data_IF_941214778962
#
_entry.id   IF_941214778962
#
_cell.length_a   1.000
_cell.length_b   1.000
_cell.length_c   1.000
_cell.angle_alpha   90.00
_cell.angle_beta   90.00
_cell.angle_gamma   90.00
#
_symmetry.space_group_name_H-M   'P 1'
#
loop_
_entity.id
_entity.type
_entity.pdbx_description
1 polymer ?
#
# COMPACT_ATOMS: atom_id res chain seq x y z
N UNK A 1 -31.37 -19.22 -2.80
CA UNK A 1 -31.17 -17.59 -2.48
C UNK A 1 -32.07 -17.57 -1.01
N UNK A 2 -31.48 -16.62 -0.20
CA UNK A 2 -31.24 -16.19 1.01
C UNK A 2 -32.35 -15.52 1.52
N UNK A 3 -33.10 -15.44 2.40
CA UNK A 3 -34.23 -14.27 2.77
C UNK A 3 -33.26 -13.34 2.99
N UNK A 4 -33.88 -11.89 2.56
CA UNK A 4 -33.28 -11.01 2.96
C UNK A 4 -34.48 -9.94 3.13
N UNK A 5 -34.28 -9.02 4.31
CA UNK A 5 -35.41 -7.73 4.85
C UNK A 5 -34.73 -6.56 4.21
N UNK A 6 -33.73 -6.24 5.03
CA UNK A 6 -33.37 -4.66 4.27
C UNK A 6 -31.93 -4.50 3.59
N UNK A 7 -31.74 -6.19 2.65
CA UNK A 7 -30.61 -6.43 2.27
C UNK A 7 -31.35 -6.55 1.20
N UNK A 8 -30.48 -6.89 -0.18
CA UNK A 8 -30.67 -7.80 -0.92
C UNK A 8 -30.41 -9.13 -1.09
N UNK A 9 -31.54 -10.35 -1.62
CA UNK A 9 -30.93 -11.73 -1.15
C UNK A 9 -29.83 -12.16 -2.30
N UNK A 10 -29.42 -12.84 -1.32
CA UNK A 10 -27.89 -13.58 -2.31
C UNK A 10 -27.88 -15.18 -2.33
N UNK A 11 -26.71 -15.46 -3.37
CA UNK A 11 -27.01 -16.93 -3.13
C UNK A 11 -26.33 -17.61 -2.00
N UNK A 12 -27.37 -18.85 -1.66
CA UNK A 12 -26.69 -19.53 -0.35
C UNK A 12 -25.17 -20.09 -0.32
N UNK A 13 -24.70 -20.87 -1.29
CA UNK A 13 -23.24 -21.24 -1.96
C UNK A 13 -22.92 -20.44 -3.12
N UNK A 14 -21.79 -19.62 -2.87
CA UNK A 14 -21.26 -18.92 -4.19
C UNK A 14 -19.46 -18.94 -4.14
N UNK A 15 -19.36 -19.92 -5.24
CA UNK A 15 -17.76 -20.34 -5.71
C UNK A 15 -16.84 -18.93 -6.35
N UNK A 16 -15.87 -18.67 -5.33
CA UNK A 16 -15.22 -17.59 -5.83
C UNK A 16 -14.01 -17.63 -6.66
N UNK A 17 -13.80 -18.69 -6.72
CA UNK A 17 -12.28 -19.68 -7.36
C UNK A 17 -13.09 -19.19 -8.74
N UNK A 18 -11.65 -19.45 -9.58
CA UNK A 18 -11.85 -19.18 -11.02
C UNK A 18 -13.36 -20.20 -11.63
N UNK A 19 -13.78 -20.01 -12.35
CA UNK A 19 -14.88 -20.71 -13.33
C UNK A 19 -14.71 -21.82 -13.55
N UNK A 20 -13.67 -22.16 -14.42
CA UNK A 20 -13.06 -23.44 -14.31
C UNK A 20 -12.85 -24.37 -13.27
N UNK A 21 -12.31 -23.78 -12.26
CA UNK A 21 -12.04 -24.52 -10.69
C UNK A 21 -14.07 -24.58 -10.17
N UNK A 22 -14.64 -23.89 -10.51
CA UNK A 22 -15.60 -24.15 -9.61
C UNK A 22 -16.42 -24.74 -10.48
N UNK A 23 -16.48 -25.05 -11.88
CA UNK A 23 -16.76 -26.32 -12.51
C UNK A 23 -16.73 -27.51 -12.52
N UNK A 24 -15.52 -27.62 -12.03
CA UNK A 24 -15.17 -29.33 -11.25
C UNK A 24 -15.38 -29.48 -10.31
N UNK A 25 -16.09 -29.06 -9.69
CA UNK A 25 -17.15 -30.02 -8.58
C UNK A 25 -18.48 -28.70 -8.17
N UNK A 26 -19.29 -28.86 -8.51
CA UNK A 26 -20.65 -27.65 -7.39
C UNK A 26 -20.84 -27.91 -6.63
N UNK A 27 -20.02 -27.58 -5.13
CA UNK A 27 -21.34 -28.28 -3.93
C UNK A 27 -22.37 -27.29 -4.49
N UNK A 28 -23.17 -28.69 -3.63
CA UNK A 28 -24.91 -28.56 -3.13
C UNK A 28 -24.88 -28.57 -1.78
N UNK A 29 -24.29 -28.71 -0.64
CA UNK A 29 -24.94 -28.77 0.43
C UNK A 29 -23.34 -28.56 1.10
N UNK A 30 -22.84 -27.75 2.11
CA UNK A 30 -22.26 -27.37 2.88
C UNK A 30 -22.96 -27.06 4.44
N UNK A 31 -21.71 -27.47 5.30
CA UNK A 31 -22.60 -26.93 6.66
C UNK A 31 -20.98 -26.48 7.83
N UNK A 32 -22.04 -25.22 8.18
CA UNK A 32 -21.01 -24.85 8.65
C UNK A 32 -21.57 -24.26 10.14
N UNK A 33 -20.52 -24.63 11.19
CA UNK A 33 -20.49 -24.46 12.75
C UNK A 33 -20.39 -23.08 13.25
N UNK A 34 -20.86 -22.28 14.06
CA UNK A 34 -19.91 -21.42 15.35
C UNK A 34 -19.53 -21.87 15.39
N UNK A 35 -17.86 -21.44 15.64
CA UNK A 35 -16.85 -22.19 16.54
C UNK A 35 -16.78 -21.22 18.07
N UNK A 36 -18.03 -19.72 18.43
CA UNK A 36 -17.34 -19.29 19.08
C UNK A 36 -16.79 -17.78 18.88
N UNK A 37 -16.74 -16.71 19.48
CA UNK A 37 -16.83 -15.48 19.16
C UNK A 37 -14.79 -14.92 19.48
N UNK A 38 -14.08 -14.46 18.59
CA UNK A 38 -12.70 -14.56 18.60
C UNK A 38 -12.36 -13.49 19.52
N UNK A 39 -11.74 -12.23 19.22
CA UNK A 39 -12.13 -10.75 20.16
C UNK A 39 -12.74 -10.44 20.51
N UNK A 40 -14.33 -10.47 19.95
CA UNK A 40 -15.67 -9.23 20.15
C UNK A 40 -16.79 -10.26 20.22
N UNK A 41 -17.59 -10.33 20.88
CA UNK A 41 -19.32 -10.98 20.50
C UNK A 41 -19.71 -10.99 19.40
N UNK A 42 -18.99 -9.95 18.89
CA UNK A 42 -19.39 -9.69 17.54
C UNK A 42 -18.88 -10.55 16.08
N UNK A 43 -17.13 -10.80 16.69
CA UNK A 43 -16.17 -11.54 15.77
C UNK A 43 -16.62 -12.97 15.90
N UNK A 44 -17.67 -13.61 15.32
CA UNK A 44 -17.75 -15.01 15.15
C UNK A 44 -17.01 -15.57 14.27
N UNK A 45 -16.26 -16.59 14.78
CA UNK A 45 -15.56 -17.71 14.00
C UNK A 45 -16.66 -18.68 13.23
N UNK A 46 -16.36 -19.06 12.05
CA UNK A 46 -17.22 -20.55 11.47
C UNK A 46 -16.35 -21.79 10.89
N UNK A 47 -16.69 -22.27 11.43
CA UNK A 47 -16.22 -23.71 10.44
C UNK A 47 -16.99 -24.35 9.94
N UNK A 48 -16.45 -24.28 8.48
CA UNK A 48 -17.44 -25.16 6.91
C UNK A 48 -17.19 -26.00 6.38
N UNK A 49 -17.75 -27.16 6.27
CA UNK A 49 -17.23 -28.51 6.16
C UNK A 49 -18.60 -28.79 4.70
N UNK A 50 -17.80 -29.28 3.45
CA UNK A 50 -18.16 -30.19 2.43
C UNK A 50 -17.76 -30.98 1.80
N UNK A 51 -18.73 -31.79 1.25
CA UNK A 51 -17.90 -33.09 0.71
C UNK A 51 -17.63 -32.57 -0.65
N UNK A 52 -15.95 -32.83 -0.78
CA UNK A 52 -15.38 -32.99 -2.34
C UNK A 52 -14.19 -33.84 -2.42
N UNK A 53 -13.94 -34.31 -3.58
CA UNK A 53 -12.75 -35.19 -4.14
C UNK A 53 -11.52 -35.12 -3.35
N UNK A 54 -11.15 -36.00 -3.63
CA UNK A 54 -9.37 -35.90 -3.21
C UNK A 54 -8.42 -34.96 -3.98
N UNK A 55 -9.22 -34.23 -5.25
CA UNK A 55 -8.23 -33.52 -6.11
C UNK A 55 -8.84 -31.88 -5.85
N UNK A 56 -9.65 -31.94 -4.60
CA UNK A 56 -10.15 -30.19 -4.41
C UNK A 56 -9.97 -30.03 -2.91
N UNK A 57 -9.58 -29.24 -2.75
CA UNK A 57 -9.82 -28.39 -1.05
C UNK A 57 -10.55 -27.46 -0.75
N UNK A 58 -11.25 -27.13 0.10
CA UNK A 58 -11.72 -25.52 0.96
C UNK A 58 -10.27 -25.16 1.05
N UNK A 59 -10.66 -23.72 0.20
CA UNK A 59 -8.99 -22.84 0.54
C UNK A 59 -9.67 -21.87 1.69
N UNK A 60 -10.76 -21.60 1.32
CA UNK A 60 -11.35 -20.40 2.11
C UNK A 60 -12.95 -20.44 2.22
N UNK A 61 -13.30 -20.06 3.45
CA UNK A 61 -14.72 -20.04 3.52
C UNK A 61 -15.26 -18.53 4.43
N UNK A 62 -16.32 -18.10 4.03
CA UNK A 62 -16.92 -16.26 4.52
C UNK A 62 -18.57 -16.44 4.67
N UNK A 63 -18.71 -16.85 5.59
CA UNK A 63 -20.13 -16.81 5.90
C UNK A 63 -20.78 -15.95 6.32
N UNK A 64 -21.37 -15.09 5.54
CA UNK A 64 -22.39 -14.07 5.64
C UNK A 64 -23.68 -13.98 5.85
N UNK A 65 -24.12 -13.10 6.79
CA UNK A 65 -25.77 -13.53 7.21
C UNK A 65 -25.95 -11.37 7.61
N UNK A 66 -27.57 -11.36 7.41
CA UNK A 66 -28.03 -10.26 7.84
C UNK A 66 -28.35 -10.20 9.32
N UNK A 67 -28.19 -9.38 10.56
CA UNK A 67 -28.11 -9.29 11.39
C UNK A 67 -30.06 -8.71 11.48
N UNK A 68 -30.71 -8.61 12.56
CA UNK A 68 -32.02 -9.10 12.25
C UNK A 68 -32.43 -7.53 12.49
N UNK A 69 -32.10 -6.55 13.40
CA UNK A 69 -32.58 -4.85 13.45
C UNK A 69 -31.33 -4.16 12.54
N UNK A 70 -30.61 -4.09 12.72
CA UNK A 70 -28.85 -3.78 12.27
C UNK A 70 -28.02 -4.47 11.77
N UNK A 71 -27.15 -3.97 11.58
CA UNK A 71 -25.38 -4.65 10.59
C UNK A 71 -24.96 -5.15 11.95
N UNK A 72 -25.28 -4.35 13.11
CA UNK A 72 -24.56 -4.83 14.13
C UNK A 72 -25.11 -5.49 15.61
N UNK A 73 -26.57 -5.96 15.28
CA UNK A 73 -27.23 -6.71 16.24
C UNK A 73 -26.89 -8.21 16.29
N UNK A 74 -26.60 -8.66 17.53
CA UNK A 74 -26.26 -9.90 17.90
C UNK A 74 -27.59 -11.14 17.48
N UNK A 75 -28.20 -10.32 17.00
CA UNK A 75 -28.94 -11.78 16.21
C UNK A 75 -29.24 -11.78 14.69
N UNK A 76 -29.11 -12.47 14.19
CA UNK A 76 -29.32 -12.86 12.80
C UNK A 76 -30.43 -12.99 12.16
N UNK A 77 -31.00 -12.41 10.67
CA UNK A 77 -32.50 -13.10 10.27
C UNK A 77 -32.33 -14.49 10.13
N UNK A 78 -33.21 -15.41 10.42
CA UNK A 78 -33.27 -16.60 9.69
C UNK A 78 -33.96 -16.72 8.17
N UNK A 79 -32.41 -17.53 7.79
CA UNK A 79 -32.44 -17.76 6.54
C UNK A 79 -31.65 -16.98 5.67
N UNK A 80 -31.23 -15.52 6.28
CA UNK A 80 -30.76 -14.30 5.76
C UNK A 80 -28.98 -15.17 5.29
N UNK A 81 -28.10 -16.43 6.04
CA UNK A 81 -26.96 -16.72 6.20
C UNK A 81 -27.06 -17.23 4.76
N UNK A 82 -26.11 -16.47 3.70
CA UNK A 82 -25.15 -17.48 2.49
C UNK A 82 -23.53 -17.73 2.68
N UNK A 83 -22.95 -18.30 2.16
CA UNK A 83 -21.41 -18.51 2.09
C UNK A 83 -20.64 -18.73 0.94
N UNK A 84 -20.01 -17.45 1.07
CA UNK A 84 -18.63 -17.38 -0.36
C UNK A 84 -17.64 -18.50 0.10
N UNK A 85 -17.50 -19.31 -0.89
CA UNK A 85 -16.35 -19.76 -0.53
C UNK A 85 -15.48 -20.17 -1.77
N UNK A 86 -14.05 -20.55 -1.80
CA UNK A 86 -13.04 -20.83 -2.69
C UNK A 86 -12.21 -21.96 -2.43
N UNK A 87 -12.14 -23.17 -3.66
CA UNK A 87 -11.36 -24.08 -3.88
C UNK A 87 -10.69 -24.51 -4.83
N UNK A 88 -9.33 -24.83 -3.89
CA UNK A 88 -8.01 -24.67 -4.84
C UNK A 88 -8.12 -26.72 -4.92
N UNK A 89 -7.04 -26.76 -6.16
CA UNK A 89 -6.41 -28.34 -6.04
C UNK A 89 -5.65 -28.59 -4.87
N UNK A 90 -5.56 -29.88 -4.85
CA UNK A 90 -4.53 -30.41 -4.02
C UNK A 90 -3.50 -31.12 -4.98
N UNK A 91 -2.40 -31.27 -4.12
CA UNK A 91 -1.45 -32.52 -5.27
C UNK A 91 -1.70 -33.01 -6.09
N UNK A 92 -2.72 -34.11 -5.74
CA UNK A 92 -2.98 -34.78 -6.85
C UNK A 92 -4.16 -34.20 -7.85
N UNK A 93 -4.89 -33.47 -7.45
CA UNK A 93 -5.56 -32.69 -8.51
C UNK A 93 -4.61 -31.51 -9.32
N UNK A 94 -3.57 -31.03 -8.88
CA UNK A 94 -2.66 -30.42 -9.66
C UNK A 94 -2.22 -31.51 -10.89
N UNK A 95 -1.74 -33.02 -10.55
CA UNK A 95 -1.38 -33.70 -11.50
C UNK A 95 -2.67 -34.26 -12.46
N UNK A 96 -3.84 -34.18 -12.03
CA UNK A 96 -4.84 -34.58 -12.83
C UNK A 96 -5.29 -33.70 -14.16
N UNK A 97 -5.31 -32.08 -12.94
CA UNK A 97 -5.38 -31.04 -14.11
C UNK A 97 -3.97 -30.23 -14.75
N UNK A 98 -3.37 -30.61 -14.98
CA UNK A 98 -1.48 -29.25 -15.21
C UNK A 98 -1.95 -27.99 -15.87
N UNK A 99 -2.96 -27.94 -16.82
CA UNK A 99 -3.70 -26.98 -17.51
C UNK A 99 -4.15 -25.78 -16.50
N UNK A 100 -4.94 -26.41 -15.32
CA UNK A 100 -5.40 -25.45 -14.83
C UNK A 100 -4.85 -24.92 -13.19
N UNK A 101 -3.86 -25.97 -13.34
CA UNK A 101 -2.70 -25.56 -12.12
C UNK A 101 -1.76 -24.60 -13.01
N UNK A 102 -1.09 -24.39 -14.31
CA UNK A 102 -0.12 -24.04 -14.94
C UNK A 102 -0.97 -22.16 -14.85
N UNK A 103 -2.35 -22.68 -15.37
CA UNK A 103 -3.30 -21.06 -15.23
C UNK A 103 -3.31 -19.93 -14.12
N UNK A 104 -3.59 -21.27 -13.12
CA UNK A 104 -3.10 -19.88 -11.90
C UNK A 104 -1.88 -19.73 -11.42
N UNK A 105 -0.87 -20.55 -11.40
CA UNK A 105 0.55 -20.01 -11.86
C UNK A 105 0.65 -18.58 -12.52
N UNK A 106 0.53 -18.80 -13.41
CA UNK A 106 0.11 -17.55 -14.66
C UNK A 106 -0.19 -16.69 -14.06
N UNK A 107 -1.54 -16.40 -14.22
CA UNK A 107 -1.93 -15.20 -13.20
C UNK A 107 -1.56 -14.99 -11.98
N UNK A 108 -1.10 -15.60 -11.25
CA UNK A 108 -0.33 -14.65 -9.94
C UNK A 108 0.86 -14.64 -10.63
N UNK A 109 1.95 -15.01 -11.60
CA UNK A 109 2.91 -14.12 -12.10
C UNK A 109 2.92 -12.74 -13.21
N UNK A 110 1.61 -13.20 -13.59
CA UNK A 110 1.06 -11.74 -13.85
C UNK A 110 0.40 -10.42 -13.13
N UNK A 111 -0.47 -11.09 -12.20
CA UNK A 111 -0.48 -10.03 -10.92
C UNK A 111 0.68 -9.81 -10.13
N UNK A 112 1.87 -10.51 -9.92
CA UNK A 112 3.06 -9.90 -9.56
C UNK A 112 3.69 -8.73 -10.63
N UNK A 113 4.02 -9.47 -11.53
CA UNK A 113 4.16 -8.63 -12.66
C UNK A 113 3.78 -6.95 -13.21
N UNK A 114 2.49 -7.43 -12.85
CA UNK A 114 1.50 -5.93 -12.56
C UNK A 114 1.70 -5.35 -11.61
N UNK A 115 1.84 -5.31 -10.17
CA UNK A 115 2.17 -4.67 -9.46
C UNK A 115 3.81 -4.12 -9.93
N UNK A 116 4.61 -4.80 -9.48
CA UNK A 116 5.99 -4.61 -10.15
C UNK A 116 5.97 -3.18 -11.28
N UNK A 117 5.55 -3.78 -11.72
CA UNK A 117 5.50 -2.50 -13.08
C UNK A 117 4.72 -1.55 -12.45
N UNK A 118 3.99 -0.88 -11.70
CA UNK A 118 2.66 -0.26 -11.40
C UNK A 118 3.96 0.76 -10.17
N UNK A 119 4.76 -0.57 -8.74
CA UNK A 119 5.68 0.74 -8.30
C UNK A 119 6.83 1.11 -9.25
N UNK A 120 7.39 0.35 -10.12
CA UNK A 120 8.21 0.90 -10.89
C UNK A 120 7.80 2.25 -11.30
N UNK A 121 6.94 2.22 -12.16
CA UNK A 121 6.17 3.36 -12.49
C UNK A 121 5.90 4.93 -11.97
N UNK A 122 5.53 4.43 -10.77
CA UNK A 122 4.91 5.66 -9.41
C UNK A 122 6.69 6.09 -9.07
N UNK A 123 7.50 5.38 -9.03
CA UNK A 123 8.99 5.08 -8.54
C UNK A 123 9.62 6.65 -9.41
N UNK A 124 9.32 6.45 -11.07
CA UNK A 124 9.93 6.91 -12.19
C UNK A 124 9.51 7.85 -12.22
N UNK A 125 8.29 8.31 -12.70
CA UNK A 125 7.09 9.46 -12.25
C UNK A 125 7.74 10.76 -11.25
N UNK A 126 7.52 10.36 -9.70
CA UNK A 126 7.82 10.81 -8.96
C UNK A 126 9.87 11.18 -9.05
N UNK A 127 10.99 10.41 -9.63
CA UNK A 127 12.17 11.15 -9.56
C UNK A 127 11.56 11.88 -11.48
N UNK A 128 10.70 11.49 -11.90
CA UNK A 128 11.02 12.79 -13.11
C UNK A 128 10.37 14.09 -12.08
N UNK A 129 9.49 13.87 -11.59
CA UNK A 129 8.67 15.38 -11.57
C UNK A 129 9.64 16.04 -10.29
N UNK A 130 10.38 15.10 -9.36
CA UNK A 130 11.75 15.62 -8.58
C UNK A 130 12.93 16.38 -9.38
N UNK A 131 12.92 15.79 -10.74
CA UNK A 131 13.99 16.81 -11.38
C UNK A 131 13.83 17.77 -12.16
N UNK A 132 12.17 17.85 -12.33
CA UNK A 132 11.78 19.15 -13.08
C UNK A 132 11.20 20.28 -12.36
N UNK A 133 11.67 19.96 -11.07
CA UNK A 133 11.65 21.15 -9.86
C UNK A 133 13.29 21.44 -10.09
N UNK A 134 14.29 20.94 -10.46
CA UNK A 134 15.40 21.64 -10.27
C UNK A 134 15.24 23.18 -11.34
N UNK A 135 14.65 22.70 -12.33
CA UNK A 135 15.06 24.16 -13.48
C UNK A 135 14.27 25.33 -13.32
N UNK A 136 13.45 25.30 -12.02
CA UNK A 136 12.39 26.21 -11.76
C UNK A 136 13.06 27.34 -10.29
N UNK A 137 14.23 27.08 -10.25
CA UNK A 137 15.05 27.87 -8.81
C UNK A 137 15.56 29.06 -10.02
N UNK A 138 15.68 29.84 -10.32
CA UNK A 138 16.27 30.49 -11.26
C UNK A 138 16.28 31.66 -10.30
N UNK A 139 17.89 32.63 -10.36
CA UNK A 139 18.18 33.60 -9.68
C UNK A 139 17.37 34.41 -9.31
N UNK A 140 16.44 34.60 -8.01
CA UNK A 140 15.84 35.79 -7.71
C UNK A 140 16.72 37.45 -8.18
N UNK A 141 16.57 38.27 -9.06
CA UNK A 141 17.24 38.84 -9.24
C UNK A 141 16.97 39.77 -10.54
N UNK A 142 16.27 40.68 -10.20
CA UNK A 142 16.01 42.06 -11.04
C UNK A 142 14.83 42.90 -10.44
N UNK A 143 14.92 43.57 -9.71
CA UNK A 143 13.80 45.03 -9.70
C UNK A 143 14.55 45.93 -9.82
N UNK A 144 14.65 46.75 -10.75
CA UNK A 144 15.68 47.92 -11.17
C UNK A 144 14.12 49.21 -10.53
N UNK A 145 14.82 50.20 -9.30
CA UNK A 145 14.35 50.64 -8.57
C UNK A 145 14.80 51.54 -7.92
N UNK A 146 15.52 52.75 -8.57
CA UNK A 146 16.08 53.92 -7.88
C UNK A 146 15.41 54.63 -6.68
N UNK A 147 16.44 54.60 -5.84
CA UNK A 147 16.44 56.42 -4.85
C UNK A 147 16.76 55.84 -3.15
N UNK A 148 17.59 56.12 -3.22
CA UNK A 148 17.68 57.53 -1.56
C UNK A 148 17.63 57.03 -0.31
N UNK A 149 18.54 56.91 0.55
CA UNK A 149 19.08 57.62 1.36
C UNK A 149 18.68 57.06 2.93
N UNK A 150 19.04 56.39 4.13
CA UNK A 150 19.51 57.09 4.98
C UNK A 150 18.09 56.76 6.16
N UNK A 151 18.91 55.93 7.41
CA UNK A 151 18.94 56.14 8.69
C UNK A 151 17.88 56.09 9.65
N UNK A 152 17.90 55.32 10.54
CA UNK A 152 17.42 55.22 12.12
C UNK A 152 15.70 56.09 12.58
N UNK A 153 15.32 55.44 13.34
CA UNK A 153 14.52 55.82 14.76
C UNK A 153 13.28 56.46 14.33
N UNK A 154 12.45 56.04 15.86
CA UNK A 154 11.55 57.05 15.84
C UNK A 154 9.97 56.66 15.80
N UNK A 155 9.35 56.03 16.81
CA UNK A 155 8.02 56.44 17.34
C UNK A 155 7.13 57.47 17.30
N UNK A 156 6.24 56.70 16.65
CA UNK A 156 4.53 58.24 17.43
C UNK A 156 3.43 58.10 16.21
N UNK A 157 2.49 57.91 16.97
CA UNK A 157 0.82 58.70 16.89
C UNK A 157 0.54 58.75 15.11
N UNK A 158 -1.32 57.97 15.52
CA UNK A 158 -2.26 58.86 15.15
C UNK A 158 -3.33 58.39 14.07
N UNK A 159 -4.34 57.71 14.61
CA UNK A 159 -5.85 57.04 14.34
C UNK A 159 -6.19 55.87 14.97
N UNK A 160 -7.43 56.36 15.50
CA UNK A 160 -8.39 55.38 15.92
C UNK A 160 -9.81 55.61 14.48
N UNK A 161 -10.86 54.42 15.42
CA UNK A 161 -11.27 53.58 15.68
C UNK A 161 -12.06 52.38 15.05
N UNK A 162 -11.70 50.77 14.95
CA UNK A 162 -12.67 50.46 14.10
C UNK A 162 -12.89 48.83 14.61
N UNK A 163 -13.67 48.23 15.94
CA UNK A 163 -14.23 47.25 16.07
C UNK A 163 -14.04 45.64 16.54
N UNK A 164 -13.45 45.70 17.59
CA UNK A 164 -13.75 44.56 18.67
C UNK A 164 -13.79 43.11 18.14
N UNK A 165 -13.05 42.03 18.90
CA UNK A 165 -13.20 41.23 19.41
C UNK A 165 -12.05 39.97 19.22
N UNK A 166 -11.14 39.79 20.18
CA UNK A 166 -10.52 38.50 20.84
C UNK A 166 -11.02 37.51 21.62
N UNK A 167 -10.82 36.02 21.96
CA UNK A 167 -9.44 35.78 22.46
C UNK A 167 -9.12 34.45 21.33
N UNK A 168 -7.49 34.35 21.01
CA UNK A 168 -6.56 33.76 21.64
C UNK A 168 -6.84 32.85 22.17
N UNK A 169 -6.02 31.25 21.94
CA UNK A 169 -5.92 30.61 22.00
C UNK A 169 -4.14 29.90 22.45
N UNK A 170 -4.14 30.14 23.61
CA UNK A 170 -2.73 30.20 24.18
C UNK A 170 -1.84 28.84 23.74
N UNK A 171 -1.14 28.52 23.36
CA UNK A 171 0.07 28.10 23.65
C UNK A 171 0.20 26.64 24.27
N UNK A 172 0.12 25.49 23.67
CA UNK A 172 0.73 23.92 24.12
C UNK A 172 2.02 23.94 23.53
N UNK A 173 2.73 23.58 24.20
CA UNK A 173 4.15 23.06 24.00
C UNK A 173 4.00 22.21 22.50
N UNK A 174 4.49 22.91 21.67
CA UNK A 174 4.57 22.30 20.00
C UNK A 174 4.83 20.57 20.33
N UNK A 175 4.00 20.03 20.27
CA UNK A 175 4.61 18.16 20.27
C UNK A 175 4.90 18.01 18.65
N UNK A 176 6.15 17.72 18.19
CA UNK A 176 6.67 17.49 17.10
C UNK A 176 5.81 16.62 16.88
N UNK A 177 5.04 16.56 15.15
CA UNK A 177 3.96 15.59 15.05
C UNK A 177 4.84 14.43 14.23
N UNK A 178 4.01 13.17 13.49
CA UNK A 178 4.95 12.25 12.75
C UNK A 178 5.32 12.83 11.69
N UNK A 179 5.17 14.20 11.32
CA UNK A 179 5.48 14.78 9.48
C UNK A 179 6.57 15.28 10.26
N UNK A 180 6.87 15.88 11.30
CA UNK A 180 8.51 16.78 12.18
C UNK A 180 9.35 15.83 12.22
N UNK A 181 9.14 14.44 12.96
CA UNK A 181 10.32 13.51 12.68
C UNK A 181 10.50 12.77 11.13
N UNK A 182 9.80 13.30 10.60
CA UNK A 182 10.17 12.20 9.28
C UNK A 182 10.49 13.57 8.78
N UNK A 183 10.33 15.07 8.36
CA UNK A 183 11.30 16.14 8.08
C UNK A 183 12.83 16.34 8.64
N UNK A 184 12.62 15.96 10.38
CA UNK A 184 14.07 15.90 10.86
C UNK A 184 14.93 14.95 10.27
N UNK A 185 14.46 13.99 10.43
CA UNK A 185 14.85 12.87 9.70
C UNK A 185 15.58 12.76 8.27
N UNK A 186 14.78 13.19 7.21
CA UNK A 186 15.09 13.13 6.00
C UNK A 186 15.88 14.83 5.74
N UNK A 187 16.37 15.75 6.78
CA UNK A 187 16.84 16.78 6.85
C UNK A 187 18.36 16.72 7.21
N UNK A 188 18.62 15.83 8.37
CA UNK A 188 19.34 14.88 9.03
C UNK A 188 20.38 13.97 7.79
N UNK A 189 19.59 13.05 7.06
CA UNK A 189 20.52 12.14 5.99
C UNK A 189 20.80 13.02 4.83
N UNK A 190 19.58 14.41 4.40
CA UNK A 190 20.61 14.77 3.40
C UNK A 190 22.09 15.38 3.84
N UNK A 191 22.07 16.06 5.18
CA UNK A 191 23.24 16.58 5.43
C UNK A 191 24.28 15.43 5.72
N UNK A 192 23.84 14.28 6.24
CA UNK A 192 24.85 13.65 6.54
C UNK A 192 25.53 12.85 4.89
N UNK A 193 24.76 12.77 3.96
CA UNK A 193 24.85 12.19 2.57
C UNK A 193 25.94 13.53 1.72
N UNK A 194 26.05 14.58 2.18
CA UNK A 194 26.30 15.96 1.50
C UNK A 194 28.29 15.61 2.00
N UNK A 195 28.57 15.34 3.00
CA UNK A 195 29.94 14.94 3.96
C UNK A 195 30.85 13.86 3.08
N UNK A 196 30.84 13.26 2.21
CA UNK A 196 31.54 12.26 1.23
C UNK A 196 31.96 12.41 -0.27
N UNK A 197 31.88 14.02 -0.52
CA UNK A 197 33.14 14.06 -1.47
C UNK A 197 34.27 14.95 -0.57
N UNK A 198 35.43 14.34 -1.06
CA UNK A 198 36.50 15.05 -0.68
C UNK A 198 37.36 13.93 0.05
N UNK A 199 37.95 13.38 -0.91
CA UNK A 199 39.36 12.84 -0.94
C UNK A 199 39.86 11.59 -1.93
N UNK A 200 40.49 12.29 -2.70
CA UNK A 200 40.88 10.99 -3.55
C UNK A 200 41.92 11.15 -4.80
N UNK A 201 42.84 11.94 -4.99
CA UNK A 201 43.61 11.82 -6.22
C UNK A 201 43.42 11.44 -7.49
N UNK A 202 43.50 12.25 -8.10
CA UNK A 202 43.68 12.70 -9.85
C UNK A 202 45.19 12.18 -9.90
N UNK A 203 46.07 11.83 -11.02
CA UNK A 203 47.38 12.11 -11.64
C UNK A 203 47.48 10.81 -12.16
N UNK A 204 47.10 11.03 -13.48
CA UNK A 204 48.26 11.37 -14.42
C UNK A 204 49.89 9.83 -14.68
N UNK A 205 49.45 9.79 -15.86
CA UNK A 205 49.65 9.65 -17.54
C UNK A 205 50.06 8.20 -17.71
N UNK A 206 49.45 7.82 -19.19
CA UNK A 206 49.74 7.50 -20.59
C UNK A 206 51.00 6.58 -20.63
N UNK A 207 51.03 5.21 -21.64
CA UNK A 207 52.07 5.00 -22.35
C UNK A 207 52.80 3.97 -22.21
N UNK A 208 52.94 2.76 -23.48
CA UNK A 208 53.39 2.02 -23.87
C UNK A 208 54.70 1.46 -24.04
N UNK A 209 54.74 0.34 -24.21
CA UNK A 209 56.19 -0.15 -24.93
C UNK A 209 56.64 -1.07 -24.70
N UNK A 210 56.77 -2.49 -25.60
CA UNK A 210 57.25 -3.20 -26.16
C UNK A 210 58.77 -3.98 -24.68
N UNK A 211 58.69 -5.05 -24.74
CA UNK A 211 60.68 -6.04 -24.80
C UNK A 211 60.12 -7.51 -23.62
N UNK A 212 60.34 -8.11 -24.38
CA UNK A 212 60.93 -9.39 -24.16
C UNK A 212 61.24 -9.88 -22.70
N UNK A 213 61.20 -11.08 -22.29
CA UNK A 213 61.96 -11.99 -21.20
C UNK A 213 61.29 -13.25 -20.40
N UNK A 214 61.97 -14.11 -20.81
CA UNK A 214 61.68 -15.49 -20.51
C UNK A 214 61.84 -15.94 -19.08
N UNK A 215 61.66 -16.00 -18.04
CA UNK A 215 61.96 -17.28 -16.76
C UNK A 215 61.20 -18.39 -16.20
N UNK A 216 61.16 -19.38 -16.44
CA UNK A 216 60.51 -20.76 -15.43
C UNK A 216 61.01 -20.94 -13.94
N UNK A 217 60.85 -21.24 -13.46
CA UNK A 217 61.30 -21.99 -12.07
C UNK A 217 60.47 -21.30 -10.48
N UNK A 218 59.96 -21.94 -10.16
CA UNK A 218 59.96 -23.38 -9.31
C UNK A 218 58.53 -23.68 -9.45
#
# INVERSE_FOLDING_TARGET
MTTARRTSPIPQLKCLSSAALCALHPISVMRCTNQGASYTAEDIEWACSAALPDTLQLSETEVICEGYASPDDPFVLRGSCGVEYRVQLTPRGRAQHPDLARAETRRSALGVAVFVAFVVLVVVLARCTAANEHVQRGPRGFRPGWGGGGGWGGDGWGGPPGSRGFPKEDEGPWKPGFWTGAAAGAAAGYAAGRGREGRGYRGADTRESTGYGSTRRR
#
